data_IF_857671580176
#
_entry.id   IF_857671580176
#
_cell.length_a   1.000
_cell.length_b   1.000
_cell.length_c   1.000
_cell.angle_alpha   90.00
_cell.angle_beta   90.00
_cell.angle_gamma   90.00
#
_symmetry.space_group_name_H-M   'P 1'
#
loop_
_entity.id
_entity.type
_entity.pdbx_description
1 polymer ?
#
# COMPACT_ATOMS: atom_id res chain seq x y z
N UNK A 1 14.54 -28.26 29.82
CA UNK A 1 14.73 -27.66 29.03
C UNK A 1 15.62 -26.55 29.11
N UNK A 2 16.63 -26.78 28.83
CA UNK A 2 17.73 -26.27 29.24
C UNK A 2 17.77 -25.17 27.78
N UNK A 3 17.91 -23.90 28.71
CA UNK A 3 18.30 -22.91 27.23
C UNK A 3 19.18 -22.88 26.40
N UNK A 4 19.23 -24.15 25.25
CA UNK A 4 20.40 -23.76 24.18
C UNK A 4 20.49 -21.99 23.88
N UNK A 5 21.45 -21.83 23.92
CA UNK A 5 21.89 -19.79 24.09
C UNK A 5 22.07 -19.87 22.24
N UNK A 6 20.75 -19.42 22.26
CA UNK A 6 20.41 -19.26 20.31
C UNK A 6 22.19 -18.48 19.85
N UNK A 7 22.82 -19.22 19.47
CA UNK A 7 24.06 -18.76 19.28
C UNK A 7 24.13 -17.63 17.74
N UNK A 8 23.90 -16.38 17.78
CA UNK A 8 23.45 -16.15 16.35
C UNK A 8 25.04 -15.73 16.17
N UNK A 9 24.83 -16.20 14.69
CA UNK A 9 26.22 -16.40 13.96
C UNK A 9 26.49 -14.99 13.98
N UNK A 10 27.76 -14.58 13.54
CA UNK A 10 28.46 -13.07 13.82
C UNK A 10 27.86 -12.67 12.14
N UNK A 11 27.32 -13.86 11.22
CA UNK A 11 27.00 -13.94 9.77
C UNK A 11 25.84 -12.70 9.38
N UNK A 12 24.87 -12.91 10.61
CA UNK A 12 23.63 -12.55 11.11
C UNK A 12 23.70 -10.73 11.19
N UNK A 13 24.71 -9.79 11.13
CA UNK A 13 24.77 -8.32 10.71
C UNK A 13 24.43 -8.04 9.49
N UNK A 14 25.17 -8.78 8.59
CA UNK A 14 24.79 -8.41 7.51
C UNK A 14 23.34 -8.10 6.81
N UNK A 15 23.08 -9.07 7.69
CA UNK A 15 21.58 -9.04 7.04
C UNK A 15 20.49 -7.91 7.21
N UNK A 16 20.95 -7.25 8.50
CA UNK A 16 20.25 -5.81 9.05
C UNK A 16 20.69 -4.96 8.39
N UNK A 17 21.48 -4.63 7.82
CA UNK A 17 22.30 -4.13 6.86
C UNK A 17 21.74 -3.52 5.36
N UNK A 18 21.25 -4.84 5.11
CA UNK A 18 20.78 -5.15 4.09
C UNK A 18 19.32 -4.66 4.32
N UNK A 19 18.86 -5.31 5.04
CA UNK A 19 17.60 -4.98 5.09
C UNK A 19 17.43 -3.21 5.62
N UNK A 20 18.33 -2.58 6.55
CA UNK A 20 17.85 -1.20 7.12
C UNK A 20 18.85 -0.24 5.22
N UNK A 21 19.24 -1.03 4.64
CA UNK A 21 19.68 -0.05 3.17
C UNK A 21 18.59 -0.12 2.18
N UNK A 22 17.97 -1.43 2.28
CA UNK A 22 16.45 -1.37 1.61
C UNK A 22 14.94 -0.83 1.87
N UNK A 23 15.24 -0.47 3.08
CA UNK A 23 14.29 0.23 3.42
C UNK A 23 14.59 1.74 2.98
N UNK A 24 15.83 2.17 3.16
CA UNK A 24 16.07 3.80 2.62
C UNK A 24 15.97 3.66 1.30
N UNK A 25 16.71 2.66 0.48
CA UNK A 25 16.10 2.93 -0.96
C UNK A 25 15.00 2.83 -1.55
N UNK A 26 13.65 1.68 -0.90
CA UNK A 26 12.54 2.08 -0.73
C UNK A 26 12.31 3.44 -0.37
N UNK A 27 12.44 4.12 0.31
CA UNK A 27 11.81 5.44 0.88
C UNK A 27 12.44 6.27 -0.45
N UNK A 28 13.12 6.45 -0.54
CA UNK A 28 14.59 7.46 -1.96
C UNK A 28 13.60 7.21 -3.18
N UNK A 29 13.52 6.10 -3.66
CA UNK A 29 12.13 5.85 -4.99
C UNK A 29 10.84 6.38 -4.50
N UNK A 30 11.06 6.11 -3.43
CA UNK A 30 9.31 6.73 -2.95
C UNK A 30 8.95 8.40 -3.02
N UNK A 31 10.25 8.59 -2.59
CA UNK A 31 9.87 10.63 -2.81
C UNK A 31 10.07 11.20 -4.09
N UNK A 32 10.80 10.29 -5.13
CA UNK A 32 11.08 10.42 -6.75
C UNK A 32 9.95 10.25 -7.05
N UNK A 33 9.14 9.38 -7.09
CA UNK A 33 7.76 9.09 -7.77
C UNK A 33 6.75 10.31 -7.53
N UNK A 34 7.01 10.67 -5.84
CA UNK A 34 6.01 11.78 -5.26
C UNK A 34 6.56 12.70 -5.93
N UNK A 35 7.95 13.44 -6.08
CA UNK A 35 8.09 14.35 -6.74
C UNK A 35 7.95 14.61 -8.40
N UNK A 36 7.79 13.57 -9.00
CA UNK A 36 7.48 13.25 -10.52
C UNK A 36 6.39 13.38 -10.28
N UNK A 37 5.05 13.22 -9.85
CA UNK A 37 3.74 12.93 -9.78
C UNK A 37 3.52 14.20 -9.60
N UNK A 38 4.09 15.34 -8.95
CA UNK A 38 3.60 16.67 -8.72
C UNK A 38 4.04 17.58 -9.91
N UNK A 39 4.98 17.23 -10.44
CA UNK A 39 5.62 17.85 -12.04
C UNK A 39 4.57 17.61 -13.35
N UNK A 40 4.18 16.69 -13.33
CA UNK A 40 3.24 15.92 -14.42
C UNK A 40 1.95 15.88 -13.82
N UNK A 41 1.43 17.00 -13.14
CA UNK A 41 -0.07 17.14 -12.75
C UNK A 41 -0.90 15.49 -13.11
N UNK A 42 -0.24 14.38 -12.55
CA UNK A 42 -0.47 13.05 -12.61
C UNK A 42 -1.90 13.41 -11.32
N UNK A 43 -3.36 12.50 -12.15
CA UNK A 43 -4.31 12.16 -10.92
C UNK A 43 -4.03 11.52 -9.79
N UNK A 44 -4.34 12.08 -9.06
CA UNK A 44 -3.82 11.67 -7.41
C UNK A 44 -4.93 11.27 -6.56
N UNK A 45 -6.11 11.55 -7.50
CA UNK A 45 -7.33 10.84 -7.43
C UNK A 45 -7.23 8.67 -6.90
N UNK A 46 -6.49 8.49 -8.13
CA UNK A 46 -6.05 7.06 -7.58
C UNK A 46 -5.22 6.76 -6.16
N UNK A 47 -4.28 7.52 -5.77
CA UNK A 47 -3.68 7.15 -4.93
C UNK A 47 -4.62 7.48 -3.25
N UNK A 48 -5.87 8.75 -3.46
CA UNK A 48 -6.33 8.58 -2.38
C UNK A 48 -7.76 7.72 -1.75
N UNK A 49 -7.91 7.22 -3.09
CA UNK A 49 -8.58 6.16 -3.62
C UNK A 49 -8.14 4.46 -2.71
N UNK A 50 -6.79 5.01 -3.71
CA UNK A 50 -5.81 3.24 -2.82
C UNK A 50 -5.89 3.09 -1.15
N UNK A 51 -5.74 4.74 -0.96
CA UNK A 51 -5.51 4.65 0.95
C UNK A 51 -6.33 4.31 1.16
N UNK A 52 -7.75 4.65 1.27
CA UNK A 52 -9.25 4.54 1.25
C UNK A 52 -9.05 3.14 1.74
N UNK A 53 -8.88 2.19 0.11
CA UNK A 53 -8.89 1.08 0.63
C UNK A 53 -7.90 0.00 1.40
N UNK A 54 -7.14 0.28 1.85
CA UNK A 54 -5.69 -0.21 2.22
C UNK A 54 -6.35 0.05 3.98
N UNK A 55 -6.77 1.40 4.43
CA UNK A 55 -7.40 1.90 5.38
C UNK A 55 -8.67 1.04 5.76
N UNK A 56 -9.40 0.34 4.85
CA UNK A 56 -10.72 -0.16 4.86
C UNK A 56 -9.89 -1.86 5.47
N UNK A 57 -9.09 -2.14 4.67
CA UNK A 57 -8.12 -3.99 4.85
C UNK A 57 -7.59 -3.72 6.70
N UNK A 58 -6.96 -3.00 6.95
CA UNK A 58 -6.34 -2.88 7.90
C UNK A 58 -7.52 -3.24 8.90
N UNK A 59 -8.71 -2.06 9.01
CA UNK A 59 -9.91 -2.28 9.73
C UNK A 59 -10.77 -3.71 9.68
N UNK A 60 -10.61 -3.98 8.49
CA UNK A 60 -11.04 -5.54 8.09
C UNK A 60 -10.79 -6.56 8.78
N UNK A 61 -8.99 -6.41 8.82
CA UNK A 61 -8.05 -7.02 9.78
C UNK A 61 -8.30 -7.30 10.96
N UNK A 62 -8.76 -5.96 11.61
CA UNK A 62 -8.74 -5.59 12.99
C UNK A 62 -9.84 -6.51 13.42
N UNK A 63 -11.29 -5.95 12.61
CA UNK A 63 -12.55 -7.03 12.73
C UNK A 63 -12.55 -8.14 12.81
N UNK A 64 -11.53 -9.24 12.05
CA UNK A 64 -10.81 -10.78 11.54
C UNK A 64 -10.18 -11.04 13.39
N UNK A 65 -9.83 -10.53 13.83
CA UNK A 65 -9.10 -10.84 15.20
C UNK A 65 -10.58 -10.78 16.38
N UNK A 66 -11.47 -10.03 16.42
CA UNK A 66 -12.81 -10.34 17.33
C UNK A 66 -13.41 -11.12 17.74
N UNK A 67 -13.55 -12.30 16.54
CA UNK A 67 -14.25 -13.29 16.81
C UNK A 67 -15.80 -12.86 16.21
N UNK A 68 -16.24 -11.78 16.40
CA UNK A 68 -17.66 -11.84 16.02
C UNK A 68 -17.53 -11.35 13.81
N UNK A 69 -18.62 -11.93 13.80
CA UNK A 69 -19.04 -11.76 12.21
C UNK A 69 -19.24 -10.48 11.75
N UNK A 70 -20.11 -10.21 12.75
CA UNK A 70 -20.71 -8.57 12.30
C UNK A 70 -19.93 -7.55 12.41
N UNK A 71 -18.19 -7.68 12.77
CA UNK A 71 -17.28 -6.39 13.07
C UNK A 71 -16.57 -6.78 11.94
N UNK A 72 -16.36 -7.42 10.91
CA UNK A 72 -16.02 -7.45 9.68
C UNK A 72 -16.82 -6.54 8.69
N UNK A 73 -18.31 -6.13 8.66
CA UNK A 73 -18.33 -5.23 8.11
C UNK A 73 -18.31 -3.60 7.84
N UNK A 74 -17.20 -3.48 9.30
CA UNK A 74 -16.64 -2.11 9.26
C UNK A 74 -15.55 -1.69 7.71
N UNK A 75 -14.97 -2.87 7.12
CA UNK A 75 -14.06 -3.01 6.37
C UNK A 75 -14.67 -2.73 5.08
N UNK A 76 -15.69 -2.71 4.91
CA UNK A 76 -17.14 -2.95 3.38
C UNK A 76 -16.59 -1.34 3.04
N UNK A 77 -16.30 -0.48 3.73
CA UNK A 77 -16.20 1.09 2.97
C UNK A 77 -14.48 1.00 2.38
N UNK A 78 -13.77 -0.14 2.27
CA UNK A 78 -13.02 -0.55 1.48
C UNK A 78 -13.19 -0.67 -0.07
N UNK A 79 -14.68 -1.30 -0.21
CA UNK A 79 -15.70 -0.83 -1.54
C UNK A 79 -15.07 0.46 -2.72
N UNK A 80 -15.58 1.27 -1.49
CA UNK A 80 -15.58 2.97 -2.58
C UNK A 80 -13.66 3.18 -2.90
N UNK A 81 -13.04 2.50 -2.13
CA UNK A 81 -11.83 2.77 -2.73
C UNK A 81 -11.32 2.03 -3.76
N UNK A 82 -12.22 1.04 -4.15
CA UNK A 82 -12.02 0.06 -5.33
C UNK A 82 -12.84 0.73 -6.69
N UNK A 83 -14.24 0.77 -6.21
CA UNK A 83 -14.78 1.73 -7.15
C UNK A 83 -14.13 2.79 -8.07
N UNK A 84 -13.52 3.51 -7.03
CA UNK A 84 -12.70 5.02 -7.33
C UNK A 84 -11.61 4.65 -7.95
N UNK A 85 -10.64 3.63 -7.92
CA UNK A 85 -9.45 3.38 -8.70
C UNK A 85 -9.96 2.32 -10.03
N UNK A 86 -11.53 1.61 -10.05
CA UNK A 86 -12.20 1.11 -11.32
C UNK A 86 -12.55 2.41 -12.10
N UNK A 87 -12.76 3.43 -11.42
CA UNK A 87 -13.52 4.50 -12.01
C UNK A 87 -11.83 5.33 -12.88
N UNK A 88 -10.89 5.31 -12.07
CA UNK A 88 -9.51 6.21 -12.66
C UNK A 88 -9.02 4.73 -13.82
N UNK A 89 -9.26 3.93 -13.60
CA UNK A 89 -8.61 2.79 -14.56
C UNK A 89 -9.40 3.06 -16.31
N UNK A 90 -10.47 3.26 -15.84
CA UNK A 90 -11.53 3.11 -17.23
C UNK A 90 -11.26 4.36 -17.76
N UNK A 91 -11.17 5.94 -16.91
CA UNK A 91 -10.71 7.37 -17.66
C UNK A 91 -9.16 7.21 -18.27
N UNK A 92 -7.95 6.37 -17.68
CA UNK A 92 -6.80 6.59 -18.19
C UNK A 92 -7.09 5.68 -19.56
N UNK A 93 -7.94 4.61 -19.64
CA UNK A 93 -8.21 4.04 -20.88
C UNK A 93 -8.91 5.07 -22.26
N UNK A 94 -9.57 5.43 -21.80
CA UNK A 94 -10.68 6.61 -22.56
C UNK A 94 -9.66 7.72 -23.05
N UNK A 95 -8.51 8.61 -22.19
CA UNK A 95 -7.69 9.20 -22.57
C UNK A 95 -6.35 8.81 -23.44
N UNK A 96 -5.95 7.08 -22.99
CA UNK A 96 -5.28 6.81 -23.98
C UNK A 96 -5.24 6.37 -25.57
N UNK A 97 -6.91 6.48 -25.78
CA UNK A 97 -7.54 5.97 -26.74
C UNK A 97 -8.05 7.86 -27.30
N UNK A 98 -7.89 9.05 -26.85
CA UNK A 98 -8.15 10.17 -26.93
C UNK A 98 -9.49 10.12 -27.18
N UNK A 99 -10.15 9.74 -26.68
CA UNK A 99 -12.08 10.36 -26.55
C UNK A 99 -12.01 10.88 -25.96
N UNK A 100 -11.69 10.97 -24.71
CA UNK A 100 -11.56 11.85 -23.73
C UNK A 100 -9.80 12.71 -23.34
N UNK A 101 -9.99 13.97 -23.28
CA UNK A 101 -9.08 14.78 -22.82
C UNK A 101 -9.13 15.58 -21.36
N UNK A 102 -8.25 15.14 -20.73
CA UNK A 102 -8.59 15.86 -19.54
C UNK A 102 -7.27 16.70 -19.04
#
# INVERSE_FOLDING_TARGET
MDATPIGLNADFGYVILVTISAIIMSWKVGYQVVSARKKFNVQRFSAVCGLIFVLGRLVYAAGYQSGDPKKRLYGTFAYIGIGGMFVCSVVFALDLLQIMKW
#
